data_IF_001252216144
#
_entry.id   IF_001252216144
#
_cell.length_a   1.000
_cell.length_b   1.000
_cell.length_c   1.000
_cell.angle_alpha   90.00
_cell.angle_beta   90.00
_cell.angle_gamma   90.00
#
_symmetry.space_group_name_H-M   'P 1'
#
loop_
_entity.id
_entity.type
_entity.pdbx_description
1 polymer ?
#
# COMPACT_ATOMS: atom_id res chain seq x y z
N UNK A 1 -17.02 -1.00 -13.84
CA UNK A 1 -16.57 -2.20 -12.99
C UNK A 1 -16.64 -2.03 -11.64
N UNK A 2 -17.63 -3.18 -10.59
CA UNK A 2 -16.98 -2.96 -9.21
C UNK A 2 -15.99 -4.47 -9.00
N UNK A 3 -15.13 -3.56 -7.81
CA UNK A 3 -14.66 -4.71 -7.42
C UNK A 3 -14.50 -4.77 -5.89
N UNK A 4 -14.47 -5.85 -5.16
CA UNK A 4 -14.51 -6.35 -3.75
C UNK A 4 -13.01 -6.77 -3.36
N UNK A 5 -12.76 -5.70 -2.57
CA UNK A 5 -11.23 -5.55 -1.87
C UNK A 5 -11.53 -6.47 -0.58
N UNK A 6 -10.22 -6.97 -0.15
CA UNK A 6 -10.04 -7.63 1.28
C UNK A 6 -9.20 -6.75 1.39
N UNK A 7 -8.99 -5.60 3.03
CA UNK A 7 -8.32 -4.68 3.17
C UNK A 7 -7.59 -5.22 4.09
N UNK A 8 -6.21 -4.82 4.42
CA UNK A 8 -4.97 -5.24 4.97
C UNK A 8 -5.75 -4.94 6.76
N UNK A 9 -4.28 -5.06 6.92
CA UNK A 9 -3.79 -5.05 8.54
C UNK A 9 -4.46 -3.41 9.40
N UNK A 10 -4.16 -2.39 8.53
CA UNK A 10 -4.45 -1.11 8.48
C UNK A 10 -5.33 -0.70 7.56
N UNK A 11 -6.93 -0.93 8.03
CA UNK A 11 -8.06 -0.46 7.32
C UNK A 11 -8.37 0.46 7.01
N UNK A 12 -7.76 1.34 7.49
CA UNK A 12 -8.22 3.36 7.25
C UNK A 12 -6.78 3.60 6.52
N UNK A 13 -5.71 3.17 6.68
CA UNK A 13 -4.32 3.16 5.48
C UNK A 13 -4.91 2.72 4.31
N UNK A 14 -5.59 1.79 3.96
CA UNK A 14 -5.74 0.93 2.55
C UNK A 14 -7.29 1.91 2.33
N UNK A 15 -7.96 2.22 2.88
CA UNK A 15 -8.96 3.30 2.83
C UNK A 15 -8.74 4.75 1.75
N UNK A 16 -7.79 5.05 2.19
CA UNK A 16 -7.17 6.51 2.18
C UNK A 16 -6.23 6.53 0.44
N UNK A 17 -5.59 5.34 0.55
CA UNK A 17 -5.05 4.74 -0.71
C UNK A 17 -5.88 4.27 -1.90
N UNK A 18 -6.84 4.09 -1.52
CA UNK A 18 -7.97 4.06 -2.34
C UNK A 18 -8.44 5.26 -2.92
N UNK A 19 -8.88 6.08 -2.00
CA UNK A 19 -9.37 7.44 -2.37
C UNK A 19 -8.61 8.38 -3.08
N UNK A 20 -7.79 7.94 -2.57
CA UNK A 20 -6.24 8.67 -3.62
C UNK A 20 -6.55 8.37 -4.96
N UNK A 21 -6.44 7.37 -5.31
CA UNK A 21 -6.48 6.44 -6.75
C UNK A 21 -7.79 6.51 -7.45
N UNK A 22 -8.69 6.13 -6.24
CA UNK A 22 -9.92 6.61 -7.17
C UNK A 22 -11.24 7.37 -7.58
N UNK A 23 -11.21 7.86 -6.11
CA UNK A 23 -12.26 9.46 -5.67
C UNK A 23 -12.63 8.44 -4.40
N UNK A 24 -13.41 9.19 -3.93
CA UNK A 24 -13.78 9.13 -2.30
C UNK A 24 -15.33 8.29 -2.64
N UNK A 25 -15.93 8.91 -3.87
CA UNK A 25 -17.33 8.69 -4.34
C UNK A 25 -17.08 7.35 -5.07
N UNK A 26 -16.00 6.96 -5.29
CA UNK A 26 -16.21 5.51 -6.29
C UNK A 26 -15.69 4.12 -4.95
N UNK A 27 -15.41 4.47 -4.02
CA UNK A 27 -15.18 4.08 -2.69
C UNK A 27 -15.98 3.79 -1.83
N UNK A 28 -16.80 2.46 -1.24
CA UNK A 28 -17.52 2.31 -0.39
C UNK A 28 -16.78 1.60 0.49
N UNK A 29 -16.73 1.67 2.17
CA UNK A 29 -16.04 0.89 2.71
C UNK A 29 -17.06 0.22 3.82
N UNK A 30 -16.50 -1.40 3.97
CA UNK A 30 -17.45 -2.11 5.08
C UNK A 30 -16.02 -2.67 6.23
N UNK A 31 -15.97 -1.87 7.31
CA UNK A 31 -15.38 -2.07 8.39
C UNK A 31 -15.71 -2.96 9.64
N UNK A 32 -15.06 -3.87 10.00
CA UNK A 32 -15.87 -4.58 11.05
C UNK A 32 -15.65 -3.66 12.18
N UNK A 33 -16.35 -3.96 13.17
CA UNK A 33 -16.77 -3.20 14.37
C UNK A 33 -15.45 -3.65 15.41
N UNK A 34 -14.58 -2.65 16.11
CA UNK A 34 -13.86 -2.72 17.20
C UNK A 34 -14.00 -4.40 18.06
N UNK A 35 -12.91 -4.67 17.96
CA UNK A 35 -13.76 -6.07 18.98
C UNK A 35 -14.69 -7.33 18.11
N UNK A 36 -15.19 -6.95 16.90
CA UNK A 36 -15.59 -8.20 16.52
C UNK A 36 -15.00 -8.88 15.22
N UNK A 37 -15.26 -10.27 14.91
CA UNK A 37 -13.88 -11.18 14.12
C UNK A 37 -14.98 -10.93 12.51
N UNK A 38 -14.68 -9.61 12.21
CA UNK A 38 -15.05 -9.36 11.09
C UNK A 38 -13.94 -9.27 10.10
N UNK A 39 -14.20 -9.11 8.65
CA UNK A 39 -12.97 -8.46 7.66
C UNK A 39 -13.48 -7.39 6.76
N UNK A 40 -12.32 -6.25 7.12
CA UNK A 40 -12.43 -5.25 6.64
C UNK A 40 -12.45 -5.38 5.10
N UNK A 41 -13.36 -4.77 4.19
CA UNK A 41 -13.71 -4.74 3.12
C UNK A 41 -13.83 -3.79 2.87
N UNK A 42 -13.64 -3.17 0.60
CA UNK A 42 -14.10 -2.02 0.29
C UNK A 42 -14.55 -2.84 -1.30
N UNK A 43 -15.62 -1.93 -1.60
CA UNK A 43 -15.95 -1.84 -2.87
C UNK A 43 -15.52 -0.87 -3.57
N UNK A 44 -14.72 -0.88 -5.04
CA UNK A 44 -14.53 0.18 -5.64
C UNK A 44 -14.88 0.13 -6.92
N UNK A 45 -15.59 1.23 -7.42
CA UNK A 45 -16.09 1.66 -8.79
C UNK A 45 -14.98 1.83 -9.92
N UNK A 46 -14.57 1.21 -11.19
CA UNK A 46 -13.36 1.32 -11.67
C UNK A 46 -13.52 0.56 -13.01
N UNK A 47 -12.94 1.66 -14.31
CA UNK A 47 -12.96 1.08 -15.20
C UNK A 47 -11.88 -0.72 -15.81
N UNK A 48 -10.73 -0.12 -14.69
CA UNK A 48 -9.73 -0.83 -14.49
C UNK A 48 -9.03 -1.15 -13.35
N UNK A 49 -8.91 -1.84 -12.82
CA UNK A 49 -8.14 -2.44 -11.26
C UNK A 49 -6.67 -2.79 -11.44
N UNK A 50 -5.46 -2.22 -11.55
CA UNK A 50 -4.31 -2.58 -11.14
C UNK A 50 -3.97 -3.26 -9.82
N UNK A 51 -4.13 -5.01 -9.16
CA UNK A 51 -4.08 -4.85 -8.23
C UNK A 51 -2.79 -4.96 -7.96
N UNK A 52 -1.84 -5.16 -8.60
CA UNK A 52 -0.37 -5.36 -8.02
C UNK A 52 0.41 -4.21 -7.70
N UNK A 53 -0.36 -2.95 -7.86
CA UNK A 53 -0.05 -1.70 -7.00
C UNK A 53 -0.68 -1.09 -6.10
N UNK A 54 -1.41 -2.26 -5.55
CA UNK A 54 -2.37 -1.70 -3.60
C UNK A 54 -1.54 -2.34 -2.98
N UNK A 55 -0.50 -1.37 -2.00
CA UNK A 55 -0.16 -1.78 -0.48
C UNK A 55 -1.10 -1.95 0.43
N UNK A 56 -1.77 -1.73 0.80
CA UNK A 56 -3.14 -1.92 1.12
C UNK A 56 -3.69 -3.20 1.37
N UNK A 57 -3.74 -3.57 0.29
CA UNK A 57 -5.28 -4.61 0.05
C UNK A 57 -4.17 -5.81 -0.27
N UNK A 58 -5.42 -6.43 0.50
CA UNK A 58 -4.33 -8.61 0.39
C UNK A 58 -5.09 -9.36 -0.46
N UNK A 59 -6.53 -8.94 -1.51
CA UNK A 59 -7.40 -9.41 -2.22
C UNK A 59 -8.10 -8.92 -2.84
N UNK A 60 -8.25 -8.86 -4.19
CA UNK A 60 -9.33 -8.62 -4.80
C UNK A 60 -9.91 -9.24 -5.88
N UNK A 61 -11.17 -9.05 -6.06
CA UNK A 61 -12.07 -10.10 -7.05
C UNK A 61 -12.83 -8.91 -7.63
N UNK A 62 -13.44 -9.27 -9.02
CA UNK A 62 -14.41 -8.31 -9.37
C UNK A 62 -15.84 -9.19 -9.32
N UNK A 63 -16.17 -7.60 -8.86
CA UNK A 63 -17.90 -8.13 -8.57
C UNK A 63 -19.25 -9.02 -9.58
N UNK A 64 -19.70 -10.18 -10.03
CA UNK A 64 -20.30 -10.44 -10.99
C UNK A 64 -21.53 -9.58 -11.23
N UNK A 65 -21.73 -9.07 -12.56
CA UNK A 65 -23.45 -8.51 -13.22
C UNK A 65 -24.42 -9.86 -13.17
N UNK A 66 -23.61 -11.38 -13.30
CA UNK A 66 -24.66 -12.26 -13.94
C UNK A 66 -24.72 -13.08 -12.66
N UNK A 67 -25.53 -14.45 -12.78
CA UNK A 67 -25.41 -15.67 -12.32
C UNK A 67 -24.08 -16.61 -11.94
N UNK A 68 -23.46 -16.65 -10.74
CA UNK A 68 -22.10 -17.31 -10.87
C UNK A 68 -22.41 -18.47 -11.30
N UNK A 69 -23.33 -19.25 -11.58
CA UNK A 69 -23.45 -20.31 -12.26
C UNK A 69 -23.17 -20.10 -14.07
N UNK A 70 -23.62 -18.89 -14.61
CA UNK A 70 -23.59 -18.75 -15.84
C UNK A 70 -21.97 -18.64 -16.05
N UNK A 71 -21.71 -17.46 -14.94
CA UNK A 71 -19.97 -17.51 -14.93
C UNK A 71 -18.71 -18.86 -14.81
N UNK A 72 -19.33 -19.74 -14.12
CA UNK A 72 -18.76 -20.89 -13.96
C UNK A 72 -18.70 -21.67 -15.14
N UNK A 73 -19.95 -22.35 -15.91
CA UNK A 73 -20.47 -22.69 -17.09
C UNK A 73 -19.00 -22.53 -18.30
N UNK A 74 -18.70 -21.03 -18.08
CA UNK A 74 -18.00 -20.18 -19.38
C UNK A 74 -16.60 -21.25 -19.22
N UNK A 75 -16.20 -21.39 -18.07
CA UNK A 75 -14.67 -21.44 -17.81
C UNK A 75 -14.25 -22.17 -19.06
N UNK A 76 -12.98 -21.99 -19.24
CA UNK A 76 -12.06 -22.43 -20.63
C UNK A 76 -12.01 -24.19 -19.89
N UNK A 77 -11.96 -24.97 -21.03
CA UNK A 77 -11.51 -26.78 -20.48
C UNK A 77 -10.63 -26.80 -19.56
N UNK A 78 -10.46 -27.73 -19.13
CA UNK A 78 -9.85 -28.72 -17.89
C UNK A 78 -9.40 -28.59 -16.42
N UNK A 79 -9.36 -28.81 -15.78
CA UNK A 79 -8.84 -29.22 -14.56
C UNK A 79 -9.37 -27.40 -13.80
N UNK A 80 -9.97 -26.83 -12.59
CA UNK A 80 -10.60 -26.23 -11.52
C UNK A 80 -9.76 -26.07 -11.00
N UNK A 81 -9.04 -25.92 -9.89
CA UNK A 81 -8.43 -25.14 -8.41
C UNK A 81 -9.63 -24.10 -7.93
N UNK A 82 -10.51 -24.73 -7.35
CA UNK A 82 -11.38 -23.64 -6.55
C UNK A 82 -11.22 -23.65 -5.07
N UNK A 83 -11.54 -22.03 -4.85
CA UNK A 83 -11.66 -21.67 -3.23
C UNK A 83 -13.01 -20.78 -3.27
N UNK A 84 -13.47 -20.44 -2.08
CA UNK A 84 -14.84 -19.63 -1.93
C UNK A 84 -14.32 -19.11 -0.23
N UNK A 85 -14.11 -18.02 -0.20
CA UNK A 85 -14.16 -17.38 1.02
C UNK A 85 -15.05 -16.31 1.33
N UNK A 86 -16.49 -16.40 2.36
CA UNK A 86 -17.37 -16.36 3.11
C UNK A 86 -17.02 -14.54 3.29
N UNK A 87 -17.02 -13.68 3.59
CA UNK A 87 -16.97 -12.50 4.67
C UNK A 87 -18.39 -11.79 4.78
N UNK A 88 -19.18 -12.80 4.63
CA UNK A 88 -20.55 -11.95 5.21
C UNK A 88 -20.64 -12.00 6.90
N UNK A 89 -20.86 -10.80 7.39
CA UNK A 89 -21.25 -11.16 8.87
C UNK A 89 -22.15 -12.46 9.53
N UNK A 90 -22.67 -13.31 9.08
CA UNK A 90 -23.28 -13.91 9.76
C UNK A 90 -22.72 -15.69 8.90
N UNK A 91 -21.22 -15.31 8.36
CA UNK A 91 -21.10 -16.82 7.62
C UNK A 91 -20.07 -17.25 8.85
N UNK A 92 -20.33 -18.99 8.84
CA UNK A 92 -19.58 -19.87 9.83
C UNK A 92 -19.66 -20.88 8.80
N UNK A 93 -18.29 -21.91 9.45
CA UNK A 93 -17.50 -22.75 8.59
C UNK A 93 -18.33 -23.69 8.03
N UNK A 94 -19.61 -24.05 7.87
CA UNK A 94 -20.49 -25.50 7.96
C UNK A 94 -21.01 -24.65 6.76
N UNK A 95 -21.79 -23.25 6.82
CA UNK A 95 -22.21 -22.61 5.14
C UNK A 95 -21.41 -22.64 4.18
N UNK A 96 -20.17 -21.82 4.44
CA UNK A 96 -19.20 -21.67 4.01
C UNK A 96 -18.80 -23.00 3.14
N UNK A 97 -18.23 -24.32 3.54
CA UNK A 97 -18.33 -25.30 3.07
C UNK A 97 -19.02 -26.39 2.04
N UNK A 98 -20.61 -26.04 2.58
CA UNK A 98 -21.42 -26.31 2.06
C UNK A 98 -21.48 -25.36 0.95
N UNK A 99 -21.52 -24.27 0.59
CA UNK A 99 -21.19 -23.35 -0.25
C UNK A 99 -20.40 -23.75 -1.62
N UNK A 100 -18.72 -24.25 -0.88
CA UNK A 100 -17.90 -24.57 -1.37
C UNK A 100 -18.17 -26.19 -2.63
N UNK A 101 -19.27 -26.78 -1.73
CA UNK A 101 -19.56 -27.92 -2.37
C UNK A 101 -20.33 -27.65 -3.01
N UNK A 102 -21.16 -26.59 -3.06
CA UNK A 102 -22.26 -26.62 -3.58
C UNK A 102 -21.84 -26.21 -5.28
N UNK A 103 -20.81 -25.25 -5.68
CA UNK A 103 -20.06 -24.86 -6.59
C UNK A 103 -18.93 -26.17 -7.07
N UNK A 104 -18.32 -26.80 -6.44
CA UNK A 104 -18.14 -28.20 -6.80
C UNK A 104 -18.95 -28.93 -7.80
N UNK A 105 -19.85 -29.21 -6.64
CA UNK A 105 -20.86 -30.28 -7.70
C UNK A 105 -21.47 -29.77 -8.84
N UNK A 106 -21.36 -28.17 -9.00
CA UNK A 106 -22.17 -27.78 -9.80
C UNK A 106 -21.19 -27.97 -11.34
N UNK A 107 -19.95 -27.45 -11.24
CA UNK A 107 -19.13 -27.53 -12.31
C UNK A 107 -19.13 -29.68 -12.36
N UNK A 108 -18.60 -30.34 -12.04
CA UNK A 108 -19.11 -31.68 -11.63
C UNK A 108 -19.62 -32.12 -12.79
N UNK A 109 -21.07 -31.60 -12.49
CA UNK A 109 -22.61 -31.80 -13.62
C UNK A 109 -22.18 -31.52 -14.97
N UNK A 110 -21.09 -30.26 -15.58
CA UNK A 110 -20.78 -30.19 -16.14
C UNK A 110 -19.34 -30.76 -16.85
N UNK A 111 -19.63 -31.75 -16.33
CA UNK A 111 -18.10 -32.63 -16.92
C UNK A 111 -16.69 -32.19 -16.51
N UNK A 112 -17.00 -31.11 -15.15
CA UNK A 112 -15.44 -30.96 -14.69
C UNK A 112 -14.44 -31.42 -14.02
N UNK A 113 -13.58 -31.79 -13.82
CA UNK A 113 -12.63 -31.89 -13.01
C UNK A 113 -12.04 -30.67 -11.80
N UNK A 114 -12.65 -30.63 -10.21
CA UNK A 114 -12.84 -29.90 -9.40
C UNK A 114 -11.65 -30.20 -8.60
N UNK A 115 -10.83 -29.77 -7.95
CA UNK A 115 -10.06 -29.36 -6.68
C UNK A 115 -10.53 -28.62 -6.08
N UNK A 116 -11.31 -28.45 -4.97
CA UNK A 116 -11.59 -27.44 -4.04
C UNK A 116 -10.43 -27.67 -2.60
N UNK A 117 -9.94 -26.17 -2.80
CA UNK A 117 -8.94 -25.67 -1.26
C UNK A 117 -9.86 -25.72 -0.45
N UNK A 118 -9.61 -26.26 0.89
CA UNK A 118 -10.49 -26.11 2.43
C UNK A 118 -9.96 -24.92 2.72
N UNK A 119 -11.11 -24.12 3.40
CA UNK A 119 -10.94 -23.65 4.56
C UNK A 119 -10.50 -23.82 5.98
N UNK A 120 -9.12 -23.98 6.73
CA UNK A 120 -9.05 -24.64 7.46
C UNK A 120 -9.51 -24.54 8.62
N UNK A 121 -9.41 -23.00 9.11
CA UNK A 121 -9.89 -22.30 10.29
C UNK A 121 -10.82 -21.29 10.11
N UNK A 122 -12.01 -21.54 9.32
CA UNK A 122 -12.78 -20.19 9.15
C UNK A 122 -13.66 -20.24 8.32
N UNK A 123 -14.21 -19.04 7.80
CA UNK A 123 -14.73 -18.96 6.58
C UNK A 123 -14.36 -18.04 5.33
N UNK A 124 -13.45 -18.08 5.65
CA UNK A 124 -12.25 -17.61 4.28
C UNK A 124 -10.79 -18.10 3.96
N UNK A 125 -10.21 -18.21 2.79
CA UNK A 125 -8.71 -18.83 2.82
C UNK A 125 -8.23 -17.61 3.17
N UNK A 126 -6.76 -17.76 3.69
CA UNK A 126 -5.82 -17.10 3.87
C UNK A 126 -4.70 -16.57 2.72
N UNK A 127 -4.17 -15.10 2.66
CA UNK A 127 -3.90 -14.50 1.46
C UNK A 127 -2.51 -15.60 1.26
N UNK A 128 -1.78 -16.38 1.95
CA UNK A 128 -0.53 -17.35 2.06
C UNK A 128 -1.50 -18.61 0.95
N UNK A 129 -2.64 -18.95 1.63
CA UNK A 129 -3.34 -19.97 0.54
C UNK A 129 -3.75 -19.60 -0.46
N UNK A 130 -4.57 -18.61 -0.60
CA UNK A 130 -4.85 -17.99 -2.10
C UNK A 130 -3.44 -18.18 -3.06
N UNK A 131 -2.57 -17.37 -2.86
CA UNK A 131 -1.50 -17.42 -3.61
C UNK A 131 -0.38 -18.51 -3.81
N UNK A 132 -0.61 -19.12 -2.98
CA UNK A 132 0.05 -20.75 -2.95
C UNK A 132 -0.67 -21.48 -4.22
N UNK A 133 -2.17 -21.27 -4.09
CA UNK A 133 -2.96 -22.01 -5.16
C UNK A 133 -2.90 -20.94 -6.43
N UNK A 134 -2.56 -19.93 -6.65
CA UNK A 134 -2.31 -19.12 -8.04
C UNK A 134 -3.97 -18.67 -8.45
N UNK A 135 -5.07 -18.69 -7.01
CA UNK A 135 -6.57 -18.22 -7.24
C UNK A 135 -6.47 -16.49 -7.96
N UNK A 136 -6.83 -16.78 -8.71
CA UNK A 136 -7.08 -15.33 -9.41
C UNK A 136 -5.82 -14.88 -10.47
N UNK A 137 -4.79 -15.89 -10.65
CA UNK A 137 -3.81 -15.38 -11.63
C UNK A 137 -3.61 -15.91 -12.49
N UNK A 138 -4.21 -17.57 -12.51
CA UNK A 138 -3.98 -18.63 -13.22
C UNK A 138 -5.60 -18.73 -14.00
N UNK A 139 -5.53 -18.90 -15.21
CA UNK A 139 -6.40 -19.80 -15.59
C UNK A 139 -7.22 -20.83 -15.17
N UNK A 140 -8.80 -20.64 -14.74
CA UNK A 140 -9.09 -21.87 -13.76
C UNK A 140 -8.66 -22.08 -12.65
N UNK A 141 -8.21 -21.32 -11.81
CA UNK A 141 -7.74 -21.05 -10.74
C UNK A 141 -8.40 -20.04 -10.01
N UNK A 142 -9.79 -20.26 -9.49
CA UNK A 142 -10.80 -19.01 -8.96
C UNK A 142 -10.97 -19.34 -7.65
N UNK A 143 -10.95 -17.85 -6.86
CA UNK A 143 -11.31 -17.83 -5.37
C UNK A 143 -12.41 -17.26 -5.77
N UNK A 144 -13.62 -17.50 -5.05
CA UNK A 144 -15.33 -16.70 -5.12
C UNK A 144 -15.10 -16.13 -3.48
N UNK A 145 -15.21 -14.97 -3.96
CA UNK A 145 -14.95 -13.78 -2.83
C UNK A 145 -16.81 -13.41 -2.71
N UNK A 146 -17.53 -13.76 -1.16
CA UNK A 146 -18.58 -13.69 -1.26
C UNK A 146 -18.97 -12.78 -0.30
N UNK A 147 -19.77 -11.43 -0.18
CA UNK A 147 -20.01 -10.24 0.64
C UNK A 147 -21.67 -10.40 1.09
N UNK A 148 -22.42 -10.78 2.10
CA UNK A 148 -23.64 -10.59 1.61
C UNK A 148 -24.17 -11.24 0.54
N UNK A 149 -24.79 -10.52 -0.59
CA UNK A 149 -25.51 -10.78 -1.91
C UNK A 149 -24.53 -10.57 -3.05
N UNK A 150 -23.32 -9.93 -2.94
CA UNK A 150 -22.24 -9.68 -3.94
C UNK A 150 -21.38 -11.17 -3.60
N UNK A 151 -21.43 -11.50 -4.95
CA UNK A 151 -20.06 -12.44 -5.68
C UNK A 151 -19.28 -11.81 -6.03
N UNK A 152 -17.90 -12.04 -6.09
CA UNK A 152 -16.91 -11.71 -6.53
C UNK A 152 -16.03 -12.84 -7.10
N UNK A 153 -15.28 -12.59 -8.23
CA UNK A 153 -14.42 -13.57 -8.75
C UNK A 153 -13.03 -12.74 -8.91
N UNK A 154 -12.04 -13.60 -7.79
CA UNK A 154 -10.49 -13.07 -7.39
C UNK A 154 -10.12 -12.92 -8.68
N UNK A 155 -9.60 -12.02 -9.00
CA UNK A 155 -8.05 -11.42 -9.93
C UNK A 155 -6.69 -11.31 -9.37
N UNK A 156 -6.65 -11.16 -8.10
CA UNK A 156 -5.06 -11.31 -7.70
C UNK A 156 -5.34 -11.75 -5.78
N UNK A 157 -4.04 -11.90 -5.87
CA UNK A 157 -3.47 -12.13 -4.31
C UNK A 157 -2.69 -11.46 -4.18
N UNK A 158 -1.93 -10.76 -2.87
CA UNK A 158 -0.87 -10.13 -2.59
C UNK A 158 -0.07 -11.12 -2.79
N UNK A 159 0.82 -10.71 -3.56
CA UNK A 159 2.43 -11.88 -3.71
C UNK A 159 3.38 -11.33 -2.36
N UNK A 160 3.29 -12.04 -1.70
CA UNK A 160 3.81 -12.25 -0.32
C UNK A 160 4.73 -12.90 -0.68
N UNK A 161 5.57 -13.76 -1.52
CA UNK A 161 6.93 -14.08 -1.97
C UNK A 161 7.72 -12.77 -2.59
N UNK A 162 7.39 -12.65 -3.13
CA UNK A 162 7.69 -11.20 -4.01
C UNK A 162 8.21 -9.93 -2.80
N UNK A 163 7.36 -10.10 -1.68
CA UNK A 163 7.40 -8.97 -0.75
C UNK A 163 8.21 -9.42 0.12
N UNK A 164 8.45 -10.61 0.46
CA UNK A 164 9.42 -11.53 1.61
C UNK A 164 10.77 -11.14 0.80
N UNK A 165 10.56 -11.68 -0.29
CA UNK A 165 11.98 -11.14 -1.16
C UNK A 165 12.74 -9.97 -1.31
N UNK A 166 12.12 -9.04 -1.81
CA UNK A 166 12.43 -7.17 -1.22
C UNK A 166 12.79 -7.00 0.03
N UNK A 167 12.20 -7.56 1.23
CA UNK A 167 11.75 -7.04 2.38
C UNK A 167 13.28 -7.51 2.83
N UNK A 168 13.89 -8.92 2.54
CA UNK A 168 14.61 -10.24 2.82
C UNK A 168 15.96 -10.38 2.31
N UNK A 169 15.84 -10.41 1.15
CA UNK A 169 17.32 -10.61 0.16
C UNK A 169 17.73 -9.21 -0.62
N UNK A 170 17.16 -8.35 -0.46
CA UNK A 170 18.03 -7.23 -0.88
C UNK A 170 19.55 -6.73 -0.17
N UNK A 171 20.73 -6.69 -0.99
CA UNK A 171 21.83 -6.73 -0.93
C UNK A 171 22.91 -5.34 0.37
N UNK A 172 21.78 -4.57 0.68
CA UNK A 172 22.55 -3.80 1.53
C UNK A 172 21.24 -3.04 2.56
N UNK A 173 21.59 -3.27 3.64
CA UNK A 173 20.20 -2.81 4.74
C UNK A 173 20.98 -2.36 5.82
N UNK A 174 20.71 -1.74 6.68
CA UNK A 174 21.06 -1.15 7.87
C UNK A 174 20.08 -1.22 9.03
N UNK A 175 20.69 -1.92 9.66
CA UNK A 175 19.80 -2.42 11.25
C UNK A 175 19.21 -1.06 12.00
N UNK A 176 20.30 -0.05 12.18
CA UNK A 176 20.12 1.32 12.88
C UNK A 176 19.03 2.32 12.25
N UNK A 177 19.10 2.15 10.71
CA UNK A 177 17.78 3.11 10.00
C UNK A 177 16.85 1.94 9.96
N UNK A 178 15.91 2.11 10.23
CA UNK A 178 14.18 1.31 10.72
C UNK A 178 13.95 1.19 9.00
N UNK A 179 13.47 -0.02 8.29
CA UNK A 179 13.37 -0.10 7.52
C UNK A 179 11.63 0.16 7.12
N UNK A 180 11.57 0.93 6.02
CA UNK A 180 10.06 1.40 5.41
C UNK A 180 9.29 -0.34 4.88
N UNK A 181 8.50 -0.63 5.23
CA UNK A 181 7.78 -1.94 4.57
C UNK A 181 7.61 -1.55 3.27
N UNK A 182 7.68 -2.70 2.30
CA UNK A 182 7.34 -2.20 0.70
C UNK A 182 5.76 -1.87 0.47
N UNK A 183 4.83 -2.76 1.03
CA UNK A 183 3.91 -2.28 1.53
C UNK A 183 3.11 -0.96 1.99
N UNK A 184 3.87 -0.58 2.52
CA UNK A 184 3.32 1.32 3.14
C UNK A 184 4.29 1.83 2.23
N UNK A 185 5.30 1.71 1.60
CA UNK A 185 5.64 2.41 0.72
C UNK A 185 4.69 2.67 -0.51
N UNK A 186 4.17 1.43 -1.21
CA UNK A 186 3.25 1.25 -2.31
C UNK A 186 2.33 2.03 -1.71
N UNK A 187 1.61 2.36 -0.51
CA UNK A 187 0.44 3.02 -0.30
C UNK A 187 0.93 4.59 -0.24
N UNK A 188 2.07 4.82 0.31
CA UNK A 188 2.66 6.31 0.32
C UNK A 188 3.24 6.75 -1.78
N UNK A 189 3.28 6.40 -2.00
CA UNK A 189 3.36 6.23 -3.35
C UNK A 189 2.21 6.49 -3.97
N UNK A 190 1.09 5.54 -3.99
CA UNK A 190 -0.61 5.23 -4.39
C UNK A 190 -0.72 6.96 -4.47
N UNK A 191 -0.96 7.08 -2.66
CA UNK A 191 -1.49 8.81 -2.10
C UNK A 191 -1.00 9.69 -3.06
N UNK A 192 0.50 9.52 -3.16
CA UNK A 192 1.42 10.56 -3.76
C UNK A 192 1.01 10.92 -5.18
N UNK A 193 0.70 9.60 -6.00
CA UNK A 193 0.66 10.16 -7.98
C UNK A 193 -0.95 9.84 -8.13
N UNK A 194 -1.68 9.62 -7.12
CA UNK A 194 -2.99 9.06 -7.56
C UNK A 194 -3.68 10.18 -8.27
N UNK A 195 -3.13 11.71 -7.52
CA UNK A 195 -3.96 13.20 -8.24
C UNK A 195 -3.13 13.41 -9.19
N UNK A 196 -2.24 13.41 -9.39
CA UNK A 196 -1.39 13.72 -10.52
C UNK A 196 -1.88 13.09 -11.87
N UNK A 197 -2.13 11.63 -11.61
CA UNK A 197 -2.80 10.26 -12.74
C UNK A 197 -3.36 11.01 -13.04
N UNK A 198 -4.96 11.51 -12.13
CA UNK A 198 -6.02 11.70 -12.85
C UNK A 198 -6.24 12.88 -13.60
N UNK A 199 -5.05 13.79 -13.18
CA UNK A 199 -5.05 14.68 -13.89
C UNK A 199 -4.01 15.06 -15.68
N UNK A 200 -3.13 14.32 -15.88
CA UNK A 200 -2.56 14.36 -16.27
C UNK A 200 -2.13 13.30 -17.73
N UNK A 201 -2.85 11.99 -16.87
CA UNK A 201 -2.90 10.57 -17.74
C UNK A 201 -1.50 10.49 -18.08
N UNK A 202 -0.41 10.71 -17.11
CA UNK A 202 1.10 10.18 -17.30
C UNK A 202 1.60 10.13 -15.72
N UNK A 203 2.56 9.71 -16.04
CA UNK A 203 3.64 9.08 -14.59
C UNK A 203 4.35 10.14 -14.34
N UNK A 204 4.16 10.68 -13.43
CA UNK A 204 5.13 11.17 -12.49
C UNK A 204 6.46 10.68 -12.09
N UNK A 205 7.60 11.65 -12.07
CA UNK A 205 8.88 11.25 -11.30
C UNK A 205 8.38 11.77 -9.67
N UNK A 206 8.45 10.34 -9.26
CA UNK A 206 8.55 10.32 -7.67
C UNK A 206 9.95 10.45 -6.72
N UNK A 207 9.79 11.40 -6.22
CA UNK A 207 10.51 11.97 -4.99
C UNK A 207 10.53 11.36 -3.59
N UNK A 208 11.91 10.74 -3.41
CA UNK A 208 12.01 10.60 -1.80
C UNK A 208 13.37 11.54 -1.41
N UNK A 209 12.87 12.16 -0.52
CA UNK A 209 14.25 13.67 -0.35
C UNK A 209 14.93 12.86 0.98
N UNK A 210 14.71 11.66 1.52
CA UNK A 210 14.96 10.66 2.67
C UNK A 210 14.90 9.60 2.62
N UNK A 211 15.89 9.12 0.95
CA UNK A 211 15.75 7.62 0.48
C UNK A 211 16.54 6.43 0.69
N UNK A 212 16.99 7.29 2.55
CA UNK A 212 17.66 5.69 3.02
C UNK A 212 18.41 4.21 2.60
N UNK A 213 17.97 3.25 2.36
CA UNK A 213 18.27 2.29 1.97
C UNK A 213 17.42 2.08 0.62
N UNK A 214 16.59 3.22 0.03
CA UNK A 214 16.18 3.22 -1.61
C UNK A 214 14.58 2.19 -1.78
N UNK A 215 14.31 1.99 -0.40
CA UNK A 215 12.26 1.18 -0.53
C UNK A 215 11.87 2.06 -1.43
N UNK A 216 11.62 2.79 -1.25
CA UNK A 216 10.19 3.92 -1.81
C UNK A 216 10.48 4.14 -3.30
N UNK A 217 11.75 4.31 -3.87
CA UNK A 217 12.39 3.91 -4.79
C UNK A 217 12.23 2.75 -6.15
N UNK A 218 12.65 1.85 -4.89
CA UNK A 218 12.09 0.72 -6.00
C UNK A 218 11.01 0.03 -5.87
N UNK A 219 9.98 0.21 -5.21
CA UNK A 219 8.84 0.29 -5.19
C UNK A 219 8.04 1.12 -6.20
N UNK A 220 8.46 2.03 -6.36
CA UNK A 220 8.16 3.33 -7.17
C UNK A 220 8.80 2.80 -8.65
N UNK A 221 9.59 2.11 -9.03
CA UNK A 221 10.37 1.44 -9.86
C UNK A 221 9.16 0.43 -10.40
N UNK A 222 9.42 -0.33 -9.24
CA UNK A 222 8.45 -1.80 -9.97
C UNK A 222 6.65 -1.52 -10.30
N UNK A 223 6.28 -0.11 -9.47
CA UNK A 223 4.65 0.30 -10.15
C UNK A 223 5.00 1.26 -11.19
N UNK A 224 6.51 1.41 -12.15
CA UNK A 224 6.26 1.84 -13.48
C UNK A 224 6.85 3.74 -13.18
N UNK A 225 7.52 3.89 -12.19
CA UNK A 225 7.40 5.13 -11.97
C UNK A 225 9.24 5.34 -12.38
N UNK A 226 9.58 6.12 -12.78
CA UNK A 226 10.80 6.76 -12.32
C UNK A 226 11.06 8.03 -11.43
N UNK A 227 12.03 7.40 -10.94
CA UNK A 227 12.47 7.38 -9.21
C UNK A 227 13.51 8.56 -8.74
N UNK A 228 13.62 9.69 -7.73
CA UNK A 228 14.60 10.32 -7.68
C UNK A 228 14.61 10.19 -6.22
N UNK A 229 16.11 9.97 -5.86
CA UNK A 229 16.75 9.80 -4.31
C UNK A 229 17.48 10.83 -3.61
N UNK A 230 17.29 11.18 -2.60
CA UNK A 230 18.15 12.27 -1.91
C UNK A 230 18.36 11.13 -0.53
N UNK A 231 19.20 11.23 0.24
CA UNK A 231 20.16 11.44 1.69
C UNK A 231 21.33 11.92 1.62
N UNK A 232 20.72 12.49 3.13
CA UNK A 232 22.49 13.48 3.56
C UNK A 232 23.60 12.33 4.01
N UNK A 233 23.28 11.29 3.83
CA UNK A 233 24.36 10.16 3.73
C UNK A 233 24.74 9.46 2.86
N UNK A 234 26.09 9.68 2.41
CA UNK A 234 26.63 9.11 1.13
C UNK A 234 26.62 7.42 1.46
N UNK A 235 26.75 6.76 2.33
CA UNK A 235 26.26 5.44 2.70
C UNK A 235 24.87 5.07 2.19
N UNK A 236 23.84 5.69 2.85
CA UNK A 236 22.49 5.47 1.88
C UNK A 236 22.31 5.33 0.67
N UNK A 237 23.01 6.48 0.11
CA UNK A 237 22.89 5.96 -1.35
C UNK A 237 23.81 5.69 -1.84
N UNK A 238 24.54 4.80 -1.46
CA UNK A 238 25.34 3.46 -2.15
C UNK A 238 24.20 2.45 -1.80
N UNK A 239 23.59 2.33 -0.63
CA UNK A 239 23.29 1.35 -0.28
C UNK A 239 21.97 1.37 -1.15
N UNK A 240 21.71 2.38 -1.60
CA UNK A 240 20.30 3.11 -2.63
C UNK A 240 20.55 2.13 -3.79
N UNK A 241 21.39 2.49 -4.29
CA UNK A 241 22.20 2.34 -5.73
C UNK A 241 22.25 1.00 -5.74
N UNK A 242 23.30 0.03 -4.90
CA UNK A 242 23.06 -1.43 -4.56
C UNK A 242 21.85 -2.15 -4.47
N UNK A 243 21.13 -1.78 -4.13
CA UNK A 243 19.37 -2.03 -4.11
C UNK A 243 18.61 -2.09 -5.40
N UNK A 244 18.98 -0.65 -5.84
CA UNK A 244 17.96 -0.64 -7.40
C UNK A 244 18.68 -1.57 -8.53
N UNK A 245 19.94 -1.33 -8.37
CA UNK A 245 20.70 -2.41 -9.57
C UNK A 245 20.53 -3.86 -9.19
N UNK A 246 20.40 -4.42 -7.80
CA UNK A 246 20.02 -5.72 -7.56
C UNK A 246 18.50 -5.70 -8.03
N UNK A 247 18.06 -4.80 -8.15
CA UNK A 247 16.24 -5.17 -8.53
C UNK A 247 16.29 -5.28 -9.99
N UNK A 248 16.74 -4.39 -10.45
CA UNK A 248 16.85 -3.88 -12.02
C UNK A 248 17.08 -5.02 -12.72
N UNK A 249 18.39 -5.74 -12.47
CA UNK A 249 19.09 -7.53 -12.82
C UNK A 249 17.84 -8.32 -12.34
N UNK A 250 17.21 -8.70 -11.51
CA UNK A 250 16.15 -9.82 -11.61
C UNK A 250 14.63 -9.07 -12.09
N UNK A 251 14.65 -7.70 -12.69
CA UNK A 251 13.36 -7.78 -12.93
C UNK A 251 13.30 -7.69 -14.49
N UNK A 252 12.74 -8.37 -15.05
CA UNK A 252 12.94 -8.14 -16.74
C UNK A 252 12.41 -6.76 -17.40
N UNK A 253 10.73 -6.47 -16.26
CA UNK A 253 10.71 -4.79 -16.85
C UNK A 253 11.34 -4.39 -16.79
N UNK A 254 11.97 -3.92 -16.25
CA UNK A 254 13.36 -3.18 -15.35
C UNK A 254 14.59 -2.61 -16.91
N UNK A 255 14.38 -3.69 -17.47
CA UNK A 255 15.56 -3.87 -18.39
C UNK A 255 15.06 -3.65 -19.84
N UNK A 256 13.97 -3.44 -19.63
CA UNK A 256 13.35 -2.71 -20.85
C UNK A 256 14.30 -1.13 -21.24
N UNK A 257 14.60 -1.02 -22.38
CA UNK A 257 14.81 0.63 -22.67
C UNK A 257 14.16 2.04 -22.75
N UNK A 258 12.93 1.31 -22.43
CA UNK A 258 11.71 2.48 -21.65
C UNK A 258 11.29 2.36 -20.65
N UNK A 259 11.77 1.32 -19.59
CA UNK A 259 11.86 1.28 -18.10
C UNK A 259 11.90 2.18 -17.42
N UNK A 260 11.41 2.50 -16.55
CA UNK A 260 12.01 3.49 -15.35
C UNK A 260 13.05 3.71 -14.62
N UNK A 261 13.63 4.64 -14.61
CA UNK A 261 14.83 5.10 -14.40
C UNK A 261 15.22 5.55 -12.86
N UNK A 262 15.93 5.63 -12.47
CA UNK A 262 16.07 5.97 -11.03
C UNK A 262 17.42 7.11 -11.04
N UNK A 263 17.51 8.06 -9.96
CA UNK A 263 18.56 9.09 -9.66
C UNK A 263 18.73 9.42 -8.62
N UNK A 264 19.83 9.17 -8.15
CA UNK A 264 20.47 9.21 -6.46
C UNK A 264 21.33 10.18 -6.53
N UNK A 265 21.76 11.46 -5.32
CA UNK A 265 22.57 12.51 -5.29
C UNK A 265 22.84 12.16 -3.89
N UNK A 266 23.50 12.48 -3.16
CA UNK A 266 24.06 12.94 -1.90
C UNK A 266 23.30 14.51 -1.71
N UNK A 267 22.37 14.53 -0.90
CA UNK A 267 22.05 15.69 -0.06
C UNK A 267 21.05 16.11 0.99
N UNK A 268 21.36 17.09 1.37
CA UNK A 268 21.10 17.95 2.69
C UNK A 268 19.03 18.19 1.94
N UNK A 269 17.96 17.59 2.20
CA UNK A 269 16.78 18.12 1.95
C UNK A 269 16.52 19.15 2.38
N UNK A 270 17.16 20.03 3.06
CA UNK A 270 16.08 21.29 3.54
C UNK A 270 16.95 22.03 2.63
N UNK A 271 18.08 22.10 1.59
CA UNK A 271 19.00 22.61 0.65
C UNK A 271 19.03 22.71 -0.31
N UNK A 272 18.79 20.99 -0.95
CA UNK A 272 19.02 20.20 -2.09
C UNK A 272 18.05 21.05 -3.30
N UNK A 273 18.59 20.76 -3.63
CA UNK A 273 18.45 21.58 -5.82
C UNK A 273 17.82 20.32 -6.78
N UNK A 274 16.11 20.07 -6.57
CA UNK A 274 15.76 19.15 -7.34
C UNK A 274 15.11 19.47 -8.95
N UNK A 275 15.51 20.89 -9.45
CA UNK A 275 14.63 21.74 -10.19
C UNK A 275 15.05 20.92 -11.95
N UNK A 276 16.42 20.21 -11.73
CA UNK A 276 16.76 19.47 -13.19
C UNK A 276 15.81 18.07 -13.38
N UNK A 277 14.99 18.09 -12.65
CA UNK A 277 14.29 16.26 -12.48
C UNK A 277 12.85 16.36 -13.12
N UNK A 278 12.12 17.22 -12.47
CA UNK A 278 10.30 17.68 -13.32
C UNK A 278 9.91 16.91 -12.16
N UNK A 279 9.87 16.93 -11.27
CA UNK A 279 9.01 16.06 -9.75
C UNK A 279 7.97 16.63 -9.61
N UNK A 280 6.86 15.41 -9.89
CA UNK A 280 5.77 15.69 -10.12
C UNK A 280 5.10 15.41 -8.78
N UNK A 281 5.46 14.63 -7.73
CA UNK A 281 4.77 14.30 -6.57
C UNK A 281 6.22 13.78 -5.00
N UNK A 282 5.59 13.84 -4.03
CA UNK A 282 6.64 12.96 -3.28
C UNK A 282 5.99 12.30 -2.59
N UNK A 283 6.96 10.84 -1.74
CA UNK A 283 6.71 10.17 -1.03
C UNK A 283 7.92 9.42 -0.38
N UNK A 284 7.37 10.01 0.73
CA UNK A 284 8.73 9.53 1.67
C UNK A 284 8.55 9.18 2.97
N UNK A 285 9.57 8.67 3.55
CA UNK A 285 9.83 8.31 4.94
C UNK A 285 10.88 8.84 5.82
N UNK A 286 10.22 10.32 6.23
CA UNK A 286 11.24 11.03 7.00
C UNK A 286 12.42 10.08 8.23
N UNK A 287 13.36 10.87 8.50
CA UNK A 287 14.11 10.41 9.52
C UNK A 287 13.43 10.27 10.91
N UNK A 288 13.49 9.05 11.18
CA UNK A 288 12.45 8.53 12.40
C UNK A 288 13.11 8.72 13.59
N UNK A 289 14.20 9.43 14.24
CA UNK A 289 15.14 8.97 14.83
C UNK A 289 15.96 8.11 15.49
N UNK A 290 16.70 7.58 16.12
CA UNK A 290 17.11 6.68 16.74
C UNK A 290 16.55 5.71 17.06
N UNK A 291 16.37 4.02 17.60
CA UNK A 291 15.77 3.47 18.15
C UNK A 291 15.57 3.67 19.03
N UNK A 292 14.40 3.48 20.09
CA UNK A 292 14.72 3.26 21.40
C UNK A 292 13.40 2.15 21.93
N UNK A 293 14.35 1.90 23.19
CA UNK A 293 13.73 0.87 24.12
C UNK A 293 12.75 1.09 24.70
N UNK A 294 12.34 2.28 24.84
CA UNK A 294 11.01 2.61 26.12
C UNK A 294 10.76 3.73 25.15
N UNK A 295 9.20 3.68 25.75
CA UNK A 295 8.59 5.59 25.70
C UNK A 295 9.13 6.37 26.25
N UNK A 296 9.15 7.25 25.24
CA UNK A 296 10.33 8.34 25.78
C UNK A 296 9.17 9.62 26.73
N UNK A 297 10.19 10.01 27.77
CA UNK A 297 9.62 10.95 28.75
C UNK A 297 9.31 12.24 28.25
N UNK A 298 8.59 12.97 28.95
CA UNK A 298 7.53 14.08 28.30
C UNK A 298 8.45 15.30 27.35
N UNK A 299 9.73 15.30 28.69
CA UNK A 299 10.75 16.56 27.84
C UNK A 299 11.70 16.14 26.52
N UNK A 300 11.78 14.35 26.71
CA UNK A 300 12.50 13.90 25.33
C UNK A 300 11.82 13.75 24.45
N UNK A 301 10.33 13.70 24.37
CA UNK A 301 9.29 14.03 23.24
C UNK A 301 9.43 15.11 22.87
N UNK A 302 9.46 16.18 23.59
CA UNK A 302 9.43 17.71 22.83
C UNK A 302 10.38 17.97 22.16
N UNK A 303 11.53 17.33 22.56
CA UNK A 303 12.60 17.68 21.86
C UNK A 303 12.81 17.36 20.71
N UNK A 304 11.82 15.64 20.23
CA UNK A 304 12.13 15.05 19.31
C UNK A 304 11.15 15.69 18.12
N UNK A 305 10.03 16.15 19.05
CA UNK A 305 9.12 16.61 18.19
C UNK A 305 9.67 18.06 17.44
N UNK A 306 10.31 19.13 17.73
CA UNK A 306 10.63 19.89 18.27
C UNK A 306 11.74 19.76 16.79
N UNK A 307 12.84 18.37 16.52
CA UNK A 307 13.55 18.60 15.81
C UNK A 307 13.24 17.49 14.33
N UNK A 308 12.50 17.28 14.58
CA UNK A 308 11.56 16.75 13.86
C UNK A 308 10.37 17.87 12.39
N UNK A 309 10.00 18.36 13.67
CA UNK A 309 8.93 19.69 13.18
C UNK A 309 10.09 20.89 12.34
N UNK A 310 11.35 20.83 13.01
CA UNK A 310 12.31 21.57 12.02
C UNK A 310 12.78 21.43 10.70
N UNK A 311 13.09 19.67 10.82
CA UNK A 311 13.13 19.23 9.86
C UNK A 311 12.16 19.17 8.37
N UNK A 312 10.88 19.26 9.05
CA UNK A 312 10.04 19.01 8.11
C UNK A 312 9.62 20.17 7.47
N UNK A 313 9.75 21.62 8.33
CA UNK A 313 9.41 22.92 7.68
C UNK A 313 10.61 23.48 6.88
N UNK A 314 12.07 22.66 7.44
CA UNK A 314 12.95 23.63 6.71
C UNK A 314 13.16 22.56 5.01
N UNK A 315 12.22 21.50 4.88
CA UNK A 315 12.30 20.54 3.55
C UNK A 315 11.25 21.12 3.00
N UNK A 316 10.09 21.39 3.55
CA UNK A 316 8.85 22.18 2.57
C UNK A 316 9.04 23.33 2.63
N UNK A 317 9.97 24.19 2.77
CA UNK A 317 10.30 25.28 2.66
C UNK A 317 11.01 25.19 1.10
N UNK A 318 12.04 24.49 1.60
CA UNK A 318 12.83 24.18 0.19
C UNK A 318 12.13 23.93 -1.01
N UNK A 319 11.29 22.38 -0.75
CA UNK A 319 10.94 21.69 -2.13
C UNK A 319 9.92 22.48 -2.66
N UNK A 320 9.24 23.23 -1.80
CA UNK A 320 8.10 24.79 -2.37
C UNK A 320 8.06 25.21 -3.65
N UNK A 321 9.34 25.39 -3.77
CA UNK A 321 9.47 26.01 -5.19
C UNK A 321 10.29 25.11 -6.30
N UNK A 322 9.85 24.19 -6.26
CA UNK A 322 10.49 22.97 -7.18
C UNK A 322 9.96 22.30 -7.57
N UNK A 323 8.77 21.95 -7.03
CA UNK A 323 7.60 21.20 -7.04
C UNK A 323 6.53 21.89 -7.84
N UNK A 324 5.45 21.29 -8.99
CA UNK A 324 4.48 22.32 -9.32
C UNK A 324 3.60 22.56 -8.29
N UNK A 325 2.31 23.23 -8.32
CA UNK A 325 0.99 23.56 -7.75
C UNK A 325 0.23 22.07 -8.19
N UNK A 326 -0.66 21.81 -7.43
CA UNK A 326 -1.20 20.97 -7.35
C UNK A 326 -0.53 19.54 -7.16
N UNK A 327 0.77 19.65 -6.85
CA UNK A 327 1.95 18.61 -6.39
C UNK A 327 1.30 17.90 -5.31
N UNK A 328 1.42 16.46 -4.60
CA UNK A 328 0.53 15.91 -3.35
C UNK A 328 2.03 15.32 -2.94
N UNK A 329 2.57 15.55 -1.51
CA UNK A 329 3.33 14.61 -1.07
C UNK A 329 2.85 14.15 0.39
N UNK A 330 3.10 12.58 0.48
CA UNK A 330 2.59 11.60 1.21
C UNK A 330 4.11 11.29 2.06
N UNK A 331 3.86 12.00 3.30
CA UNK A 331 5.14 11.58 3.99
C UNK A 331 5.10 10.94 5.29
N UNK A 332 5.67 9.84 5.41
CA UNK A 332 5.44 8.95 6.95
C UNK A 332 6.53 9.86 7.79
N UNK A 333 6.03 10.41 8.86
CA UNK A 333 6.34 11.37 10.16
C UNK A 333 6.51 10.34 11.54
N UNK A 334 7.56 10.41 12.36
CA UNK A 334 7.73 9.85 13.21
C UNK A 334 6.12 10.16 13.99
N UNK A 335 5.74 8.88 14.69
CA UNK A 335 4.53 9.48 16.18
C UNK A 335 5.64 8.16 17.22
N UNK A 336 5.46 8.46 18.41
CA UNK A 336 6.18 8.03 19.20
C UNK A 336 5.17 7.33 20.52
N UNK A 337 4.72 6.20 21.11
CA UNK A 337 4.11 5.41 21.71
C UNK A 337 4.02 6.49 23.06
N UNK A 338 3.09 6.62 23.99
CA UNK A 338 2.48 7.50 24.63
C UNK A 338 2.15 6.31 26.26
N UNK A 339 2.34 6.52 27.10
CA UNK A 339 2.07 5.84 28.31
C UNK A 339 0.45 5.08 28.53
N UNK A 340 -0.23 5.75 27.86
CA UNK A 340 -1.35 5.43 27.82
C UNK A 340 -2.06 4.27 26.44
N UNK A 341 -0.65 3.50 25.88
CA UNK A 341 -0.98 3.38 24.72
C UNK A 341 -1.51 3.92 23.48
N UNK A 342 -1.29 5.53 23.21
CA UNK A 342 -2.05 6.63 22.16
C UNK A 342 -0.58 6.59 21.16
N UNK A 343 -0.34 7.00 19.64
CA UNK A 343 0.69 7.58 19.82
C UNK A 343 0.65 9.38 19.50
N UNK A 344 1.48 9.90 19.23
CA UNK A 344 1.66 11.31 19.31
C UNK A 344 2.77 11.66 18.34
N UNK A 345 2.28 12.47 17.03
CA UNK A 345 3.16 12.96 16.35
C UNK A 345 3.62 13.86 16.40
N UNK A 346 4.09 14.51 15.17
CA UNK A 346 4.60 16.02 15.14
C UNK A 346 3.37 16.99 14.79
N UNK A 347 2.82 18.26 15.56
CA UNK A 347 1.93 18.99 14.86
C UNK A 347 2.60 20.11 13.69
N UNK A 348 2.91 20.46 12.81
CA UNK A 348 3.25 21.64 11.67
C UNK A 348 1.76 22.24 11.43
N UNK A 349 0.89 21.98 11.34
CA UNK A 349 -0.84 22.73 10.66
C UNK A 349 -0.69 23.70 10.47
N UNK A 350 -0.11 24.53 11.86
CA UNK A 350 -0.12 26.08 11.51
C UNK A 350 0.75 26.67 11.09
N UNK A 351 1.69 26.22 10.75
CA UNK A 351 2.88 26.27 9.77
C UNK A 351 2.78 25.86 8.02
N UNK A 352 1.73 25.16 7.84
CA UNK A 352 1.84 24.17 6.18
C UNK A 352 1.64 25.25 5.50
N UNK A 353 0.32 26.25 5.79
CA UNK A 353 -0.64 26.86 5.22
C UNK A 353 0.40 28.17 4.82
N UNK A 354 1.18 28.98 5.41
CA UNK A 354 2.24 29.92 5.00
C UNK A 354 3.15 29.28 4.17
N UNK A 355 3.26 28.21 3.95
CA UNK A 355 4.50 27.85 3.18
C UNK A 355 3.50 27.31 2.03
N UNK A 356 2.44 27.69 1.83
CA UNK A 356 2.04 26.94 0.59
C UNK A 356 1.47 25.86 0.69
N UNK A 357 0.93 25.14 1.48
CA UNK A 357 0.63 24.06 1.14
C UNK A 357 -0.80 24.12 1.76
N UNK A 358 -1.88 22.77 1.57
CA UNK A 358 -3.23 22.50 2.01
C UNK A 358 -3.19 21.01 2.58
N UNK A 359 -3.77 20.79 4.04
CA UNK A 359 -3.51 19.54 4.29
C UNK A 359 -4.59 18.76 3.52
N UNK A 360 -4.60 17.21 3.11
CA UNK A 360 -5.12 16.75 2.13
C UNK A 360 -6.47 16.25 3.48
N UNK A 361 -7.51 16.09 2.90
CA UNK A 361 -8.58 15.22 3.87
C UNK A 361 -9.05 13.85 3.27
N UNK A 362 -9.45 12.93 4.09
CA UNK A 362 -10.24 11.75 3.29
C UNK A 362 -11.30 11.37 4.11
N UNK A 363 -12.23 10.87 3.00
CA UNK A 363 -13.65 10.71 3.79
C UNK A 363 -13.41 9.18 5.05
N UNK A 364 -12.90 8.31 4.69
CA UNK A 364 -13.32 7.28 5.41
C UNK A 364 -12.13 6.94 6.15
N UNK A 365 -11.37 8.12 7.00
CA UNK A 365 -9.92 8.33 7.45
C UNK A 365 -10.03 9.99 8.30
N UNK A 366 -9.79 10.10 9.17
CA UNK A 366 -9.34 10.86 10.08
C UNK A 366 -7.76 11.10 10.44
N UNK A 367 -7.33 12.15 10.30
CA UNK A 367 -5.73 12.20 11.04
C UNK A 367 -4.78 10.72 11.90
N UNK A 368 -5.66 10.84 13.12
CA UNK A 368 -5.42 10.22 13.70
C UNK A 368 -5.48 8.49 13.21
N UNK A 369 -6.19 8.15 12.39
CA UNK A 369 -6.35 6.81 11.98
C UNK A 369 -5.11 6.85 10.70
N UNK A 370 -4.47 7.56 10.27
CA UNK A 370 -3.27 7.47 9.15
C UNK A 370 -1.62 7.07 10.07
N UNK A 371 -1.86 6.29 10.75
CA UNK A 371 -0.76 5.60 12.19
C UNK A 371 -0.67 4.42 11.29
N UNK A 372 0.58 3.71 11.05
CA UNK A 372 1.17 2.48 10.74
C UNK A 372 2.21 2.01 11.94
N UNK A 373 1.85 1.19 13.00
CA UNK A 373 2.67 0.53 13.63
C UNK A 373 2.71 -0.98 13.34
N UNK A 374 3.65 -2.04 14.06
CA UNK A 374 3.41 -2.65 14.45
C UNK A 374 3.38 -3.03 15.91
N UNK A 375 2.76 -4.36 16.45
CA UNK A 375 2.54 -4.37 18.24
C UNK A 375 4.34 -4.26 18.35
N UNK A 376 3.72 -3.35 19.93
CA UNK A 376 5.42 -3.35 20.74
C UNK A 376 6.05 -2.30 19.77
N UNK A 377 5.73 -1.96 18.62
CA UNK A 377 6.56 -0.72 18.32
C UNK A 377 6.53 0.19 18.89
N UNK A 378 7.72 1.27 19.42
CA UNK A 378 7.78 2.86 20.52
C UNK A 378 7.70 3.96 19.22
N UNK A 379 7.93 3.40 18.16
CA UNK A 379 7.92 5.11 17.13
C UNK A 379 7.21 4.54 15.86
N UNK A 380 5.99 4.85 15.85
CA UNK A 380 5.08 4.52 15.19
C UNK A 380 4.64 5.56 13.49
N UNK A 381 4.43 5.67 12.29
CA UNK A 381 4.85 6.08 11.26
C UNK A 381 3.32 6.58 10.67
N UNK A 382 3.24 7.92 11.23
CA UNK A 382 1.93 9.11 11.06
C UNK A 382 1.73 9.29 9.45
N UNK A 383 1.41 9.70 8.82
CA UNK A 383 1.38 10.11 7.53
C UNK A 383 0.87 11.49 7.53
N UNK A 384 1.85 12.27 6.75
CA UNK A 384 1.04 13.95 6.39
C UNK A 384 0.91 13.81 5.38
N UNK A 385 -0.21 13.99 4.75
CA UNK A 385 -0.81 14.15 3.06
C UNK A 385 -0.89 15.39 3.19
N UNK A 386 0.08 16.19 1.93
CA UNK A 386 -0.18 17.54 1.76
C UNK A 386 -0.55 17.90 0.44
N UNK A 387 -0.86 18.89 0.21
CA UNK A 387 -0.92 19.30 -1.38
C UNK A 387 -0.66 20.80 -1.58
N UNK A 388 0.36 21.02 -2.31
CA UNK A 388 0.96 22.04 -3.19
C UNK A 388 0.02 23.20 -3.57
N UNK A 389 -0.31 24.36 -3.23
CA UNK A 389 -0.85 25.68 -3.75
C UNK A 389 -0.28 26.32 -4.76
#
# INVERSE_FOLDING_TARGET
>A
MNYLLVLGREPKLSLVELEALFGSENVKAFLAKQGNKGSNLAIVKTNKLDFSRLGGSIKAGRILTEPVQDYLSKLPEGKITLGVSDYSPRANKKTTWALALKYKNLLKRHGRNVRLIPNNDGTTLTSAASHHNQLGEKVNHIEILKYQNDIAISIGTQNITAYAKRDRERPARDAFVGMLPPKLAQILINIATGEFEKQHQTKPIVLDPFCGTGVVLQEAMLMGYSAYGTDLSEKMIKYSDRNLEWLTDRTSGLQKPDAPKFYLEEGDATKHSWQSAKVGCVASEIYLGHPLSAPPGSLKLKEFQQSTKELLLGFLKNISNQIPSGATLCLATPAWLRPNGSYEGVNILDEIENLGYNKLQYKHATTQDLIYYREGQIVARQLLILRKQ
#
